data_IF_733915415094
#
_entry.id   IF_733915415094
#
_cell.length_a   1.000
_cell.length_b   1.000
_cell.length_c   1.000
_cell.angle_alpha   90.00
_cell.angle_beta   90.00
_cell.angle_gamma   90.00
#
_symmetry.space_group_name_H-M   'P 1'
#
loop_
_entity.id
_entity.type
_entity.pdbx_description
1 polymer ?
#
# COMPACT_ATOMS: atom_id res chain seq x y z
N UNK A 1 11.63 -1.89 18.18
CA UNK A 1 11.53 -0.95 17.11
C UNK A 1 11.89 -1.48 15.52
N UNK A 2 11.55 -1.63 14.65
CA UNK A 2 11.76 -2.14 13.23
C UNK A 2 12.22 -0.62 12.77
N UNK A 3 13.03 -0.22 12.22
CA UNK A 3 13.22 1.04 11.71
C UNK A 3 12.76 0.97 10.49
N UNK A 4 12.17 1.49 9.55
CA UNK A 4 11.05 1.39 8.70
C UNK A 4 11.96 2.75 7.35
N UNK A 5 11.69 2.97 6.45
CA UNK A 5 11.66 3.94 5.52
C UNK A 5 10.50 4.20 5.35
N UNK A 6 10.33 5.32 5.33
CA UNK A 6 9.21 6.47 4.83
C UNK A 6 7.68 5.39 4.22
N UNK A 7 8.54 5.38 2.72
CA UNK A 7 8.06 4.36 1.85
C UNK A 7 7.18 3.16 2.34
N UNK A 8 8.20 2.55 3.28
CA UNK A 8 7.43 1.20 4.15
C UNK A 8 6.60 1.40 5.02
N UNK A 9 6.55 2.51 6.15
CA UNK A 9 6.01 2.64 7.03
C UNK A 9 4.39 3.10 6.70
N UNK A 10 4.07 3.89 5.20
CA UNK A 10 3.58 4.13 4.66
C UNK A 10 2.63 2.98 4.05
N UNK A 11 3.37 1.81 3.26
CA UNK A 11 2.60 1.19 2.95
C UNK A 11 2.16 -0.38 3.50
N UNK A 12 2.63 0.04 5.14
CA UNK A 12 2.23 -1.10 6.27
C UNK A 12 1.63 -0.41 6.73
N UNK A 13 0.89 0.09 7.25
CA UNK A 13 -0.24 1.49 7.29
C UNK A 13 -1.61 0.66 6.10
N UNK A 14 -1.01 1.40 4.88
CA UNK A 14 -2.32 1.14 4.00
C UNK A 14 -2.91 -0.19 3.89
N UNK A 15 -1.59 -1.20 4.08
CA UNK A 15 -2.13 -2.57 4.11
C UNK A 15 -2.98 -3.02 5.35
N UNK A 16 -2.79 -2.48 6.26
CA UNK A 16 -2.96 -2.79 7.96
C UNK A 16 -4.90 -1.88 7.99
N UNK A 17 -4.93 -0.76 7.18
CA UNK A 17 -6.19 -0.54 6.95
C UNK A 17 -6.97 -1.50 6.16
N UNK A 18 -6.66 -1.89 5.18
CA UNK A 18 -7.35 -2.65 3.90
C UNK A 18 -7.41 -4.09 4.35
N UNK A 19 -6.56 -4.63 5.25
CA UNK A 19 -7.21 -5.52 6.02
C UNK A 19 -8.02 -6.16 6.87
N UNK A 20 -7.94 -4.55 7.74
CA UNK A 20 -9.31 -4.26 8.46
C UNK A 20 -10.35 -4.24 8.40
N UNK A 21 -10.84 -3.17 7.08
CA UNK A 21 -12.25 -3.05 6.27
C UNK A 21 -11.61 -3.41 5.06
N UNK A 22 -12.91 -4.12 4.31
CA UNK A 22 -13.03 -4.74 2.55
C UNK A 22 -13.64 -3.56 1.88
N UNK A 23 -14.01 -2.13 2.71
CA UNK A 23 -14.33 -1.10 2.27
C UNK A 23 -13.44 0.00 1.60
N UNK A 24 -12.07 -0.22 1.94
CA UNK A 24 -11.16 0.64 2.09
C UNK A 24 -10.37 0.23 0.59
N UNK A 25 -10.31 1.89 0.09
CA UNK A 25 -9.93 1.09 -1.56
C UNK A 25 -8.69 2.31 -1.59
N UNK A 26 -7.64 1.73 -2.46
CA UNK A 26 -6.30 2.79 -3.17
C UNK A 26 -6.51 2.96 -4.18
N UNK A 27 -6.62 4.00 -5.08
CA UNK A 27 -6.95 4.25 -5.95
C UNK A 27 -6.02 5.70 -6.69
N UNK A 28 -5.45 6.00 -7.66
CA UNK A 28 -4.48 6.79 -8.16
C UNK A 28 -4.12 6.19 -9.39
N UNK A 29 -3.05 7.23 -10.02
CA UNK A 29 -2.04 6.97 -11.09
C UNK A 29 -1.11 5.82 -10.49
N UNK A 30 -0.96 5.00 -11.19
CA UNK A 30 0.56 4.09 -11.32
C UNK A 30 0.28 3.25 -9.77
N UNK A 31 -0.49 3.25 -8.81
CA UNK A 31 -0.88 2.88 -7.89
C UNK A 31 -1.05 1.44 -7.99
N UNK A 32 -1.46 0.63 -8.63
CA UNK A 32 -1.43 -0.95 -8.90
C UNK A 32 -0.46 -1.40 -9.13
N UNK A 33 0.08 -1.99 -9.71
CA UNK A 33 1.14 -2.57 -10.64
C UNK A 33 2.05 -2.08 -10.82
N UNK A 34 2.52 -0.80 -10.55
CA UNK A 34 3.90 -0.21 -10.98
C UNK A 34 4.22 -0.31 -9.05
N UNK A 35 2.94 -0.32 -8.63
CA UNK A 35 2.88 0.15 -6.77
C UNK A 35 3.57 1.56 -6.98
N UNK A 36 3.19 2.15 -7.53
CA UNK A 36 3.02 4.02 -7.38
C UNK A 36 4.96 4.61 -7.60
N UNK A 37 4.99 6.03 -8.30
CA UNK A 37 6.16 6.12 -8.65
C UNK A 37 6.92 6.10 -7.66
N UNK A 38 7.11 6.38 -6.36
CA UNK A 38 7.71 6.22 -5.07
C UNK A 38 7.64 4.85 -4.20
N UNK A 39 7.15 3.76 -5.02
CA UNK A 39 6.97 2.48 -4.70
C UNK A 39 6.11 2.14 -3.12
N UNK A 40 5.17 3.12 -2.70
CA UNK A 40 4.63 3.05 -1.70
C UNK A 40 3.33 2.42 -1.41
N UNK A 41 2.39 1.81 -2.82
CA UNK A 41 1.64 0.83 -2.31
C UNK A 41 2.52 -0.39 -3.65
N UNK A 42 3.39 -0.59 -3.24
CA UNK A 42 4.32 -1.98 -3.93
C UNK A 42 3.14 -3.45 -3.27
N UNK A 43 3.13 -4.11 -4.24
CA UNK A 43 2.18 -5.11 -3.45
C UNK A 43 0.85 -5.31 -3.38
N UNK A 44 -0.14 -4.01 -3.35
CA UNK A 44 -1.18 -3.74 -2.23
C UNK A 44 -2.08 -4.19 -3.66
N UNK A 45 -1.98 -3.57 -4.90
CA UNK A 45 -3.12 -4.65 -6.15
C UNK A 45 -2.80 -6.31 -6.11
N UNK A 46 -1.54 -6.70 -5.95
CA UNK A 46 -1.54 -8.58 -5.83
C UNK A 46 -2.22 -9.03 -4.99
N UNK A 47 -2.27 -8.30 -3.52
CA UNK A 47 -3.41 -9.38 -2.54
C UNK A 47 -4.52 -8.82 -2.38
N UNK A 48 -4.82 -7.55 -2.62
CA UNK A 48 -6.42 -7.08 -2.47
C UNK A 48 -7.30 -6.99 -3.46
N UNK A 49 -7.02 -6.96 -5.00
CA UNK A 49 -7.46 -7.08 -6.06
C UNK A 49 -6.59 -5.38 -7.33
#
# INVERSE_FOLDING_TARGET
>A
MTMLTLSRALNEGLRGAMERDSKVIVMGEDVGRLGGVFRVTDGLQKDFG
#
